data_IF_846910625078
#
_entry.id   IF_846910625078
#
_cell.length_a   1.000
_cell.length_b   1.000
_cell.length_c   1.000
_cell.angle_alpha   90.00
_cell.angle_beta   90.00
_cell.angle_gamma   90.00
#
_symmetry.space_group_name_H-M   'P 1'
#
loop_
_entity.id
_entity.type
_entity.pdbx_description
1 polymer ?
#
# COMPACT_ATOMS: atom_id res chain seq x y z
N UNK A 1 -11.67 -5.18 -64.21
CA UNK A 1 -12.43 -6.19 -64.91
C UNK A 1 -13.23 -6.71 -63.82
N UNK A 2 -14.69 -7.16 -64.16
CA UNK A 2 -15.60 -7.81 -64.43
C UNK A 2 -15.55 -8.29 -62.65
N UNK A 3 -16.81 -7.85 -61.56
CA UNK A 3 -18.06 -8.64 -61.51
C UNK A 3 -18.03 -9.93 -61.03
N UNK A 4 -18.77 -10.40 -60.10
CA UNK A 4 -19.81 -9.82 -59.34
C UNK A 4 -20.80 -11.02 -58.47
N UNK A 5 -21.05 -10.84 -57.46
CA UNK A 5 -22.28 -11.48 -56.72
C UNK A 5 -22.26 -13.34 -56.65
N UNK A 6 -23.01 -13.94 -55.68
CA UNK A 6 -24.07 -13.90 -54.86
C UNK A 6 -24.12 -14.97 -53.86
N UNK A 7 -25.45 -15.30 -53.02
CA UNK A 7 -26.51 -14.55 -52.41
C UNK A 7 -26.56 -15.48 -50.54
N UNK A 8 -27.50 -14.85 -49.86
CA UNK A 8 -28.64 -14.92 -49.34
C UNK A 8 -28.19 -16.50 -48.74
N UNK A 9 -28.78 -16.35 -46.85
CA UNK A 9 -29.59 -15.23 -46.20
C UNK A 9 -30.68 -16.09 -45.15
N UNK A 10 -30.93 -14.76 -44.51
CA UNK A 10 -32.13 -14.57 -43.57
C UNK A 10 -32.65 -16.05 -42.70
N UNK A 11 -32.65 -16.09 -41.37
CA UNK A 11 -33.61 -15.07 -40.64
C UNK A 11 -35.00 -15.50 -40.09
N UNK A 12 -35.15 -16.04 -38.74
CA UNK A 12 -36.18 -16.16 -37.92
C UNK A 12 -37.35 -16.71 -37.94
N UNK A 13 -38.66 -17.74 -37.15
CA UNK A 13 -39.22 -17.20 -36.15
C UNK A 13 -39.89 -17.93 -35.25
N UNK A 14 -40.94 -17.43 -34.16
CA UNK A 14 -41.24 -18.08 -33.01
C UNK A 14 -42.60 -18.04 -33.73
N UNK A 15 -43.60 -18.79 -32.73
CA UNK A 15 -44.73 -19.16 -32.63
C UNK A 15 -45.35 -19.94 -31.96
N UNK A 16 -46.79 -19.42 -31.07
CA UNK A 16 -47.48 -20.40 -29.97
C UNK A 16 -48.56 -21.10 -31.35
N UNK A 17 -49.77 -21.73 -31.14
CA UNK A 17 -50.44 -22.12 -29.26
C UNK A 17 -51.20 -23.39 -30.05
N UNK A 18 -51.74 -24.16 -28.59
CA UNK A 18 -53.07 -24.94 -28.70
C UNK A 18 -53.50 -25.83 -29.12
N UNK A 19 -54.25 -26.88 -28.37
CA UNK A 19 -55.37 -27.07 -28.67
C UNK A 19 -55.75 -28.08 -27.54
N UNK A 20 -57.20 -28.36 -27.14
CA UNK A 20 -57.70 -29.15 -26.39
C UNK A 20 -58.33 -30.21 -26.38
N UNK A 21 -59.09 -30.86 -25.61
CA UNK A 21 -59.91 -31.94 -25.78
C UNK A 21 -60.51 -32.09 -23.83
N UNK A 22 -62.00 -32.31 -23.80
CA UNK A 22 -62.52 -32.60 -22.50
C UNK A 22 -63.44 -33.98 -22.42
N UNK A 23 -63.68 -34.70 -21.38
CA UNK A 23 -64.47 -35.34 -21.15
C UNK A 23 -65.18 -35.34 -19.79
N UNK A 24 -66.70 -35.48 -19.50
CA UNK A 24 -67.40 -34.67 -18.50
C UNK A 24 -68.45 -36.31 -18.00
N UNK A 25 -69.24 -36.25 -17.12
CA UNK A 25 -69.96 -35.88 -16.31
C UNK A 25 -70.83 -36.47 -15.50
N UNK A 26 -70.99 -36.28 -13.66
CA UNK A 26 -72.47 -35.86 -13.55
C UNK A 26 -72.27 -35.56 -11.77
N UNK A 27 -73.20 -35.02 -11.16
CA UNK A 27 -74.06 -34.91 -10.15
C UNK A 27 -73.90 -35.95 -8.44
N UNK A 28 -74.69 -35.48 -7.73
CA UNK A 28 -75.32 -34.80 -7.35
C UNK A 28 -75.53 -34.18 -5.82
N UNK A 29 -76.39 -33.79 -5.01
CA UNK A 29 -76.47 -33.02 -4.03
C UNK A 29 -77.46 -34.09 -2.82
N UNK A 30 -77.53 -33.50 -1.54
CA UNK A 30 -79.04 -33.25 -0.66
C UNK A 30 -79.11 -33.42 0.57
N UNK A 31 -79.02 -32.48 1.20
CA UNK A 31 -80.07 -32.26 2.79
C UNK A 31 -79.86 -33.18 4.03
N UNK A 32 -80.18 -32.90 5.15
CA UNK A 32 -81.21 -32.64 6.26
C UNK A 32 -80.03 -33.40 7.61
N UNK A 33 -80.33 -32.15 8.70
CA UNK A 33 -80.92 -32.10 10.36
C UNK A 33 -80.60 -32.92 11.16
N UNK A 34 -80.43 -32.57 12.34
CA UNK A 34 -80.72 -32.12 13.59
C UNK A 34 -80.82 -32.91 14.56
N UNK A 35 -80.28 -33.17 15.48
CA UNK A 35 -80.93 -33.69 17.38
C UNK A 35 -80.26 -32.84 18.13
N UNK A 36 -81.02 -32.07 19.20
CA UNK A 36 -79.98 -31.48 20.41
C UNK A 36 -80.17 -31.96 21.71
N UNK A 37 -79.28 -32.13 22.41
CA UNK A 37 -79.42 -32.73 23.67
C UNK A 37 -78.69 -32.17 25.00
N UNK A 38 -79.26 -30.55 25.46
CA UNK A 38 -78.49 -30.44 26.75
C UNK A 38 -79.03 -30.98 28.09
N UNK A 39 -78.10 -30.91 29.62
CA UNK A 39 -77.57 -29.81 29.76
C UNK A 39 -75.94 -30.13 30.48
N UNK A 40 -75.73 -31.77 30.56
CA UNK A 40 -74.37 -32.29 30.79
C UNK A 40 -73.25 -30.96 30.68
N UNK A 41 -73.13 -30.37 29.88
CA UNK A 41 -71.46 -29.93 29.04
C UNK A 41 -71.48 -28.43 29.84
N UNK A 42 -72.35 -27.51 30.61
CA UNK A 42 -72.12 -26.44 31.18
C UNK A 42 -71.00 -25.60 31.87
N UNK A 43 -70.35 -26.99 32.68
CA UNK A 43 -69.27 -27.26 33.66
C UNK A 43 -67.82 -27.74 32.46
N UNK A 44 -67.80 -27.76 31.93
CA UNK A 44 -66.66 -28.75 30.94
C UNK A 44 -66.32 -27.37 30.08
N UNK A 45 -67.15 -26.58 29.32
CA UNK A 45 -67.01 -25.82 28.33
C UNK A 45 -66.12 -24.29 29.21
N UNK A 46 -66.88 -23.80 30.40
CA UNK A 46 -66.00 -23.19 31.24
C UNK A 46 -64.80 -23.32 31.60
N UNK A 47 -64.18 -24.56 31.98
CA UNK A 47 -62.90 -24.52 32.09
C UNK A 47 -62.04 -25.04 31.09
N UNK A 48 -62.71 -25.50 29.53
CA UNK A 48 -61.58 -25.61 28.57
C UNK A 48 -61.75 -23.98 28.01
N UNK A 49 -62.66 -23.26 27.70
CA UNK A 49 -62.26 -21.79 27.26
C UNK A 49 -61.46 -21.21 28.40
N UNK A 50 -61.45 -21.60 29.58
CA UNK A 50 -60.40 -20.81 30.39
C UNK A 50 -59.28 -20.95 29.93
N UNK A 51 -58.59 -22.78 30.02
CA UNK A 51 -57.65 -23.03 29.23
C UNK A 51 -57.09 -22.74 27.82
N UNK A 52 -57.84 -22.15 26.72
CA UNK A 52 -57.68 -21.81 25.76
C UNK A 52 -57.42 -20.61 25.75
N UNK A 53 -58.22 -19.36 26.66
CA UNK A 53 -57.91 -18.54 26.88
C UNK A 53 -56.09 -18.04 27.53
N UNK A 54 -56.25 -18.96 28.66
CA UNK A 54 -54.55 -19.04 29.08
C UNK A 54 -53.24 -19.35 27.74
N UNK A 55 -54.02 -20.39 27.06
CA UNK A 55 -53.06 -21.14 26.39
C UNK A 55 -52.81 -20.15 25.19
N UNK A 56 -53.99 -19.13 24.69
CA UNK A 56 -53.49 -17.94 23.62
C UNK A 56 -52.81 -16.82 24.17
N UNK A 57 -53.02 -16.48 25.55
CA UNK A 57 -52.12 -15.31 26.05
C UNK A 57 -50.67 -15.79 26.19
N UNK A 58 -51.00 -17.16 26.77
CA UNK A 58 -49.33 -17.50 26.30
C UNK A 58 -48.33 -17.63 25.19
N UNK A 59 -49.47 -17.99 24.30
CA UNK A 59 -48.41 -17.96 22.76
C UNK A 59 -48.43 -16.63 22.23
N UNK A 60 -49.34 -15.70 22.56
CA UNK A 60 -48.94 -14.13 22.54
C UNK A 60 -48.00 -13.28 23.34
N UNK A 61 -47.66 -13.98 24.70
CA UNK A 61 -46.76 -13.39 25.21
C UNK A 61 -45.52 -13.80 24.33
N UNK A 62 -45.30 -15.76 24.59
CA UNK A 62 -44.36 -15.95 23.48
C UNK A 62 -43.72 -15.61 22.33
N UNK A 63 -44.56 -15.32 21.41
CA UNK A 63 -44.82 -14.50 20.20
C UNK A 63 -43.95 -13.22 19.69
N UNK A 64 -44.47 -12.47 20.87
CA UNK A 64 -44.48 -11.35 21.07
C UNK A 64 -42.68 -10.93 21.36
N UNK A 65 -42.34 -11.80 22.33
CA UNK A 65 -41.18 -12.09 23.26
C UNK A 65 -40.06 -12.67 22.12
N UNK A 66 -40.36 -13.32 21.40
CA UNK A 66 -39.58 -13.93 20.07
C UNK A 66 -39.92 -12.65 19.01
N UNK A 67 -40.96 -12.03 18.67
CA UNK A 67 -40.77 -10.83 17.59
C UNK A 67 -39.82 -9.70 18.02
N UNK A 68 -40.03 -9.23 19.76
CA UNK A 68 -38.75 -8.80 20.00
C UNK A 68 -37.74 -8.83 19.95
N UNK A 69 -36.83 -10.36 20.40
CA UNK A 69 -35.84 -10.76 19.93
C UNK A 69 -35.02 -10.88 18.85
N UNK A 70 -35.94 -10.92 18.25
CA UNK A 70 -35.63 -11.00 16.44
C UNK A 70 -35.82 -9.64 15.67
N UNK A 71 -37.07 -8.54 16.25
CA UNK A 71 -36.08 -7.13 15.87
C UNK A 71 -34.86 -6.87 16.75
N UNK A 72 -34.81 -6.98 17.81
CA UNK A 72 -33.07 -6.25 18.37
C UNK A 72 -32.11 -6.82 18.07
N UNK A 73 -32.30 -8.08 17.26
CA UNK A 73 -31.25 -9.15 16.79
C UNK A 73 -30.99 -8.55 15.19
N UNK A 74 -32.17 -8.27 14.64
CA UNK A 74 -31.83 -7.55 13.26
C UNK A 74 -31.74 -5.67 13.35
N UNK A 75 -31.78 -4.99 14.31
CA UNK A 75 -31.80 -3.82 14.57
C UNK A 75 -29.75 -4.09 14.92
N UNK A 76 -29.49 -4.90 15.44
CA UNK A 76 -28.56 -4.94 16.08
C UNK A 76 -27.19 -5.26 14.72
N UNK A 77 -28.10 -5.84 13.61
CA UNK A 77 -27.31 -6.16 12.46
C UNK A 77 -27.14 -5.09 11.91
N UNK A 78 -27.97 -3.97 11.75
CA UNK A 78 -28.34 -2.82 10.66
C UNK A 78 -28.09 -1.43 10.91
N UNK A 79 -27.30 -1.43 12.38
CA UNK A 79 -26.32 -0.15 12.48
C UNK A 79 -25.01 -0.29 11.61
N UNK A 80 -24.54 0.25 11.00
CA UNK A 80 -23.67 0.56 9.81
C UNK A 80 -22.35 0.04 11.20
N UNK A 81 -21.97 -1.00 11.17
CA UNK A 81 -20.03 -0.98 11.65
C UNK A 81 -19.76 0.45 11.10
N UNK A 82 -19.10 1.01 11.76
CA UNK A 82 -19.00 2.25 11.92
C UNK A 82 -17.15 1.83 11.49
N UNK A 83 -17.23 2.17 9.70
CA UNK A 83 -15.59 2.51 9.43
C UNK A 83 -14.86 2.84 10.20
N UNK A 84 -14.11 2.58 10.82
CA UNK A 84 -13.02 3.18 11.61
C UNK A 84 -12.25 4.36 10.59
N UNK A 85 -12.33 5.27 11.36
CA UNK A 85 -11.23 6.16 10.09
C UNK A 85 -10.37 6.10 10.65
N UNK A 86 -9.66 5.49 9.88
CA UNK A 86 -8.19 4.97 9.69
C UNK A 86 -7.27 6.34 9.61
N UNK A 87 -7.06 6.37 10.93
CA UNK A 87 -6.32 8.01 10.91
C UNK A 87 -5.02 7.88 10.27
N UNK A 88 -5.37 8.61 9.20
CA UNK A 88 -4.22 8.35 8.27
C UNK A 88 -3.15 9.18 8.40
N UNK A 89 -2.01 8.87 8.80
CA UNK A 89 -0.71 8.90 9.67
C UNK A 89 -0.02 10.25 8.83
N UNK A 90 0.18 11.44 8.81
CA UNK A 90 1.25 12.46 8.56
C UNK A 90 2.20 12.53 8.76
N UNK A 91 3.61 11.88 8.52
CA UNK A 91 4.98 11.20 8.30
C UNK A 91 5.46 12.81 8.30
N UNK A 92 6.58 13.18 9.07
CA UNK A 92 7.52 13.58 9.27
C UNK A 92 8.64 12.83 8.00
N UNK A 93 9.45 11.51 8.76
CA UNK A 93 10.63 10.87 8.16
C UNK A 93 10.26 9.51 8.95
N UNK A 94 11.37 8.44 8.67
CA UNK A 94 12.22 7.40 9.61
C UNK A 94 10.74 6.25 9.96
N UNK A 95 10.10 6.24 9.46
CA UNK A 95 8.53 4.97 9.28
C UNK A 95 8.88 3.73 8.60
N UNK A 96 9.44 3.26 7.61
CA UNK A 96 9.76 2.57 7.29
C UNK A 96 10.71 1.66 7.32
N UNK A 97 10.40 0.40 8.17
CA UNK A 97 11.40 -0.83 8.16
C UNK A 97 12.40 -1.45 6.86
N UNK A 98 13.55 -1.29 7.11
CA UNK A 98 14.37 -1.78 6.28
C UNK A 98 13.84 -3.23 5.35
N UNK A 99 13.65 -3.14 4.15
CA UNK A 99 13.61 -4.42 3.25
C UNK A 99 13.92 -5.79 3.48
N UNK A 100 14.94 -5.67 3.74
CA UNK A 100 16.24 -7.05 3.95
C UNK A 100 16.14 -7.29 5.54
N UNK A 101 16.06 -8.21 6.23
CA UNK A 101 16.43 -8.73 7.41
C UNK A 101 17.62 -8.41 8.17
N UNK A 102 17.77 -8.08 9.30
CA UNK A 102 18.49 -7.54 10.33
C UNK A 102 19.28 -9.18 10.71
N UNK A 103 19.63 -9.74 9.76
CA UNK A 103 20.26 -11.52 9.68
C UNK A 103 21.58 -11.37 9.47
N UNK A 104 22.50 -11.92 9.83
CA UNK A 104 24.23 -12.23 9.85
C UNK A 104 23.98 -12.83 8.35
N UNK A 105 24.55 -12.52 7.59
CA UNK A 105 24.68 -12.53 5.63
C UNK A 105 24.01 -11.84 5.03
N UNK A 106 23.54 -11.25 5.81
CA UNK A 106 22.66 -10.13 4.62
C UNK A 106 23.29 -8.79 4.66
N UNK A 107 23.14 -8.17 3.66
CA UNK A 107 23.56 -6.68 3.39
C UNK A 107 22.17 -5.73 3.69
N UNK A 108 21.84 -5.33 4.96
CA UNK A 108 20.47 -4.65 5.12
C UNK A 108 20.93 -3.48 5.16
N UNK A 109 22.32 -2.70 5.14
CA UNK A 109 22.37 -1.29 4.93
C UNK A 109 22.03 -1.08 3.28
N UNK A 110 22.16 0.49 3.00
CA UNK A 110 22.09 1.17 1.54
C UNK A 110 23.94 0.81 1.04
N UNK A 111 23.51 0.55 -0.55
CA UNK A 111 24.90 0.55 -1.00
C UNK A 111 25.29 2.10 -1.62
N UNK A 112 26.38 2.21 -0.70
CA UNK A 112 26.59 4.02 -1.04
C UNK A 112 27.47 4.17 -1.84
N UNK A 113 27.42 3.79 -3.36
CA UNK A 113 27.78 3.68 -4.59
C UNK A 113 26.61 4.40 -5.31
N UNK A 114 25.31 3.73 -5.39
CA UNK A 114 24.24 4.05 -5.45
C UNK A 114 23.06 4.88 -4.47
N UNK A 115 23.33 5.62 -4.26
CA UNK A 115 22.76 6.46 -3.13
C UNK A 115 21.51 7.20 -4.45
N UNK A 116 20.19 7.74 -3.61
CA UNK A 116 19.59 8.87 -3.91
C UNK A 116 19.98 9.53 -5.02
N UNK A 117 19.06 10.06 -5.78
CA UNK A 117 19.63 11.86 -6.44
C UNK A 117 21.42 11.69 -7.30
N UNK A 118 22.41 10.38 -7.03
CA UNK A 118 23.45 10.49 -7.56
C UNK A 118 24.01 9.30 -7.55
N UNK A 119 24.62 8.90 -8.52
CA UNK A 119 25.52 7.65 -8.94
C UNK A 119 26.25 7.74 -8.96
N UNK A 120 27.38 6.75 -8.66
CA UNK A 120 28.97 6.64 -9.02
C UNK A 120 29.36 8.39 -8.46
N UNK A 121 29.17 9.05 -7.37
CA UNK A 121 29.55 10.41 -7.06
C UNK A 121 29.08 11.65 -8.19
N UNK A 122 27.50 11.13 -8.95
CA UNK A 122 27.01 11.36 -10.37
C UNK A 122 27.64 11.41 -11.46
N UNK A 123 28.94 10.32 -11.75
CA UNK A 123 29.63 9.73 -12.37
C UNK A 123 28.49 9.20 -13.96
N UNK A 124 27.12 8.68 -13.45
CA UNK A 124 26.64 8.01 -14.00
C UNK A 124 25.02 8.73 -14.11
N UNK A 125 24.13 8.49 -14.71
CA UNK A 125 22.80 9.27 -14.92
C UNK A 125 22.11 8.79 -13.19
N UNK A 126 20.79 10.13 -12.70
CA UNK A 126 20.81 10.32 -11.19
C UNK A 126 19.70 8.46 -11.06
N UNK A 127 19.74 8.16 -9.57
CA UNK A 127 19.05 7.00 -9.65
C UNK A 127 17.98 7.59 -8.66
N UNK A 128 16.88 6.97 -8.88
CA UNK A 128 15.59 7.59 -7.85
C UNK A 128 15.13 6.41 -7.15
N UNK A 129 16.01 5.19 -6.71
CA UNK A 129 15.65 4.32 -5.70
C UNK A 129 17.24 4.09 -4.67
N UNK A 130 17.17 3.18 -4.01
CA UNK A 130 18.16 2.50 -3.05
C UNK A 130 18.64 1.26 -3.27
N UNK A 131 19.44 1.17 -2.78
CA UNK A 131 20.37 -0.33 -3.66
C UNK A 131 20.33 -1.22 -2.26
N UNK A 132 20.04 -2.51 -2.12
CA UNK A 132 20.51 -3.03 -1.09
C UNK A 132 20.84 -4.43 -1.88
N UNK A 133 22.47 -4.83 -1.66
CA UNK A 133 23.38 -5.67 -2.79
C UNK A 133 23.42 -6.99 -1.85
N UNK A 134 22.70 -8.32 -2.10
CA UNK A 134 22.35 -9.17 -1.75
C UNK A 134 22.60 -10.24 -2.51
N UNK A 135 23.02 -11.42 -2.06
CA UNK A 135 22.76 -12.89 -3.00
C UNK A 135 21.43 -13.33 -3.56
N UNK A 136 21.08 -13.46 -4.83
CA UNK A 136 19.58 -13.80 -5.01
C UNK A 136 19.06 -15.11 -3.92
N UNK A 137 17.88 -14.86 -3.89
CA UNK A 137 17.02 -16.26 -2.97
C UNK A 137 16.86 -15.02 -1.37
N UNK A 138 17.61 -14.27 -1.37
CA UNK A 138 17.82 -13.88 -0.39
C UNK A 138 16.27 -12.63 0.43
N UNK A 139 15.35 -13.07 1.39
CA UNK A 139 13.76 -12.82 1.39
C UNK A 139 13.79 -11.33 1.46
N UNK A 140 12.60 -10.45 0.33
CA UNK A 140 12.77 -9.19 0.73
C UNK A 140 11.47 -9.11 1.51
N UNK A 141 10.92 -8.45 2.45
CA UNK A 141 9.91 -7.82 3.06
C UNK A 141 8.88 -6.46 2.88
N UNK A 142 7.97 -6.27 3.32
CA UNK A 142 7.32 -5.16 3.55
C UNK A 142 8.41 -4.06 4.62
N UNK A 143 8.26 -3.01 3.89
CA UNK A 143 8.63 -1.82 4.73
C UNK A 143 7.70 -0.85 5.42
N UNK A 144 6.07 -1.62 5.48
CA UNK A 144 5.42 -1.02 6.02
C UNK A 144 4.02 -2.01 5.78
N UNK A 145 2.93 -2.31 6.47
CA UNK A 145 2.19 -2.53 5.97
C UNK A 145 1.30 -1.98 5.24
N UNK A 146 0.22 -2.53 4.52
CA UNK A 146 -0.45 -2.05 3.12
C UNK A 146 -0.90 -2.44 1.99
N UNK A 147 -1.51 -2.47 0.86
CA UNK A 147 -2.34 -2.92 -0.13
C UNK A 147 -1.33 -2.97 -1.29
N UNK A 148 -0.72 -4.23 -1.77
CA UNK A 148 -0.14 -4.29 -2.94
C UNK A 148 -1.00 -3.81 -4.27
N UNK A 149 -0.58 -3.11 -4.56
CA UNK A 149 -1.20 -2.24 -5.80
C UNK A 149 -0.54 -3.01 -6.96
N UNK A 150 0.34 -3.18 -7.29
CA UNK A 150 1.10 -4.13 -8.30
C UNK A 150 1.91 -5.30 -7.55
N UNK A 151 2.13 -6.03 -8.71
CA UNK A 151 3.06 -7.50 -8.27
C UNK A 151 2.71 -8.29 -9.75
N UNK A 152 4.02 -8.51 -9.73
CA UNK A 152 4.29 -8.95 -11.46
C UNK A 152 5.74 -8.44 -12.54
N UNK A 153 5.70 -8.90 -13.47
CA UNK A 153 6.66 -8.86 -14.62
C UNK A 153 5.93 -7.54 -14.74
N UNK A 154 7.06 -6.10 -15.14
CA UNK A 154 6.73 -5.01 -15.80
C UNK A 154 7.00 -5.04 -17.50
N UNK A 155 7.12 -6.26 -17.97
CA UNK A 155 7.47 -6.45 -19.35
C UNK A 155 5.95 -5.75 -20.65
N UNK A 156 4.93 -5.42 -19.74
CA UNK A 156 3.76 -4.46 -20.25
C UNK A 156 3.37 -3.19 -19.15
N UNK A 157 3.66 -3.13 -18.71
CA UNK A 157 3.74 -1.86 -17.58
C UNK A 157 4.59 -0.98 -17.46
N UNK A 158 4.59 0.24 -17.75
CA UNK A 158 5.16 1.40 -18.00
C UNK A 158 5.76 1.73 -16.20
N UNK A 159 6.06 1.29 -15.54
CA UNK A 159 6.66 1.49 -13.51
C UNK A 159 8.04 2.55 -13.86
N UNK A 160 8.76 2.04 -14.60
CA UNK A 160 9.97 2.92 -14.91
C UNK A 160 10.21 3.90 -16.02
N UNK A 161 11.45 4.14 -16.23
CA UNK A 161 11.69 5.05 -17.51
C UNK A 161 11.53 4.17 -18.89
N UNK A 162 11.66 2.80 -18.83
CA UNK A 162 10.97 1.82 -19.88
C UNK A 162 10.46 0.82 -19.22
N UNK A 163 9.78 -0.44 -20.31
CA UNK A 163 9.37 -1.38 -20.09
C UNK A 163 10.67 -2.48 -19.41
N UNK A 164 10.31 -3.67 -19.17
CA UNK A 164 11.16 -4.77 -18.43
C UNK A 164 12.45 -3.41 -17.76
N UNK A 165 12.04 -2.89 -17.30
CA UNK A 165 13.63 -1.90 -16.35
C UNK A 165 13.24 -2.93 -14.80
N UNK A 166 12.06 -3.26 -14.41
CA UNK A 166 11.96 -3.86 -13.10
C UNK A 166 12.42 -5.27 -13.16
N UNK A 167 11.68 -5.56 -13.93
CA UNK A 167 11.57 -7.36 -14.18
C UNK A 167 10.54 -7.03 -13.50
N UNK A 168 10.49 -8.39 -11.98
CA UNK A 168 9.54 -8.59 -11.18
C UNK A 168 9.88 -7.53 -9.84
N UNK A 169 8.54 -7.01 -9.96
CA UNK A 169 8.51 -5.69 -9.16
C UNK A 169 7.12 -6.02 -8.48
N UNK A 170 6.82 -5.42 -7.15
CA UNK A 170 5.60 -5.31 -5.98
C UNK A 170 5.79 -3.86 -5.76
N UNK A 171 4.53 -3.39 -5.40
CA UNK A 171 4.46 -1.91 -5.38
C UNK A 171 3.52 -1.86 -4.41
N UNK A 172 4.04 -1.63 -3.34
CA UNK A 172 2.80 -0.86 -2.20
C UNK A 172 1.93 0.44 -1.73
N UNK A 173 0.71 0.32 -1.57
CA UNK A 173 0.24 1.36 -1.06
C UNK A 173 0.39 1.49 0.58
N UNK A 174 0.40 2.13 0.81
CA UNK A 174 0.80 2.71 2.36
C UNK A 174 -0.66 3.25 2.88
N UNK A 175 -0.97 3.49 4.33
CA UNK A 175 -2.23 4.29 4.96
C UNK A 175 -1.44 5.15 5.26
N UNK A 176 -0.40 5.72 4.68
CA UNK A 176 0.80 6.89 4.84
C UNK A 176 0.61 8.21 4.11
N UNK A 177 0.86 9.83 4.61
CA UNK A 177 0.64 10.65 3.77
C UNK A 177 2.02 11.44 3.94
N UNK A 178 2.85 11.63 3.30
CA UNK A 178 4.12 12.93 3.09
C UNK A 178 3.44 14.51 3.72
N UNK A 179 4.29 14.55 4.59
CA UNK A 179 4.11 16.25 4.66
C UNK A 179 3.06 17.06 3.94
N UNK A 180 3.64 16.93 2.54
CA UNK A 180 2.59 17.61 1.33
C UNK A 180 0.89 16.75 1.41
N UNK A 181 0.89 16.06 2.41
CA UNK A 181 -0.87 15.07 2.33
C UNK A 181 -0.85 14.50 1.05
N UNK A 182 0.47 13.78 0.19
CA UNK A 182 0.18 13.11 -0.62
C UNK A 182 0.60 11.55 0.01
N UNK A 183 -0.68 10.68 -0.99
CA UNK A 183 -0.12 9.40 -0.63
C UNK A 183 1.27 8.82 -0.53
N UNK A 184 1.46 7.73 0.21
CA UNK A 184 3.01 6.91 0.36
C UNK A 184 2.80 5.95 -0.36
N UNK A 185 3.89 5.37 -1.36
CA UNK A 185 3.61 4.11 -2.08
C UNK A 185 5.50 3.33 -1.84
N UNK A 186 5.74 2.28 -1.85
CA UNK A 186 7.11 1.67 -2.19
C UNK A 186 6.66 0.27 -2.78
N UNK A 187 8.48 0.79 -3.68
CA UNK A 187 8.71 -0.01 -4.74
C UNK A 187 9.62 -1.64 -4.47
N UNK A 188 9.32 -2.24 -4.93
CA UNK A 188 10.60 -3.52 -4.95
C UNK A 188 11.02 -4.25 -6.15
N UNK A 189 11.93 -3.72 -6.50
CA UNK A 189 12.12 -3.97 -7.96
C UNK A 189 13.01 -5.29 -7.97
N UNK A 190 13.71 -5.73 -9.46
CA UNK A 190 14.57 -6.93 -9.47
C UNK A 190 14.30 -7.97 -8.97
N UNK A 191 13.09 -8.47 -8.27
CA UNK A 191 12.84 -9.53 -7.46
C UNK A 191 13.48 -10.78 -8.53
N UNK A 192 13.60 -12.43 -7.64
CA UNK A 192 13.58 -13.52 -8.50
C UNK A 192 11.96 -13.91 -8.55
N UNK A 193 11.50 -13.98 -6.87
CA UNK A 193 10.56 -14.40 -6.92
C UNK A 193 9.53 -13.84 -6.46
N UNK A 194 8.29 -13.77 -6.42
CA UNK A 194 7.12 -12.70 -5.93
C UNK A 194 5.76 -13.35 -5.25
N UNK A 195 5.93 -13.46 -4.17
CA UNK A 195 5.36 -13.95 -2.60
C UNK A 195 3.51 -13.72 -2.56
N UNK A 196 3.54 -12.34 -3.26
CA UNK A 196 2.16 -11.25 -3.09
C UNK A 196 1.58 -11.60 -4.46
N UNK A 197 0.42 -11.01 -4.59
CA UNK A 197 -0.85 -10.36 -5.78
C UNK A 197 -1.31 -8.88 -5.08
N UNK A 198 -1.50 -8.51 -6.46
CA UNK A 198 -2.37 -8.01 -6.31
C UNK A 198 -3.38 -7.55 -5.71
N UNK A 199 -3.76 -6.47 -4.58
CA UNK A 199 -5.25 -6.27 -4.19
C UNK A 199 -4.96 -7.10 -2.84
N UNK A 200 -3.88 -7.93 -2.20
CA UNK A 200 -3.40 -8.11 -1.16
C UNK A 200 -3.24 -7.00 0.04
N UNK A 201 -3.74 -7.38 1.16
CA UNK A 201 -3.05 -6.47 2.28
C UNK A 201 -1.84 -7.19 3.16
N UNK A 202 -0.69 -6.57 3.20
CA UNK A 202 0.51 -7.49 3.82
C UNK A 202 0.94 -6.62 5.12
N UNK A 203 1.17 -6.91 6.15
CA UNK A 203 1.64 -7.12 7.35
C UNK A 203 2.98 -6.18 7.40
N UNK A 204 3.39 -5.45 8.45
CA UNK A 204 4.52 -4.46 8.79
C UNK A 204 5.49 -5.94 8.38
N UNK A 205 6.98 -5.92 7.79
CA UNK A 205 7.89 -7.10 7.81
C UNK A 205 7.05 -8.43 7.25
N UNK A 206 6.26 -8.38 6.40
CA UNK A 206 5.47 -9.30 5.84
C UNK A 206 6.20 -9.71 4.73
N UNK A 207 6.62 -10.89 3.95
CA UNK A 207 7.54 -11.50 2.74
C UNK A 207 6.60 -11.15 1.43
N UNK A 208 7.60 -10.55 0.81
CA UNK A 208 7.34 -9.61 -0.78
C UNK A 208 7.37 -11.16 -1.55
N UNK A 209 8.51 -11.43 -1.37
CA UNK A 209 9.20 -12.28 -2.42
C UNK A 209 10.69 -12.79 -2.24
N UNK A 210 11.73 -12.45 -3.22
CA UNK A 210 13.23 -13.08 -3.12
C UNK A 210 13.98 -11.99 -4.16
N UNK A 211 15.21 -11.42 -3.45
CA UNK A 211 16.22 -10.89 -4.45
C UNK A 211 16.29 -11.51 -5.55
N UNK A 212 16.69 -10.67 -7.00
CA UNK A 212 16.99 -11.35 -8.05
C UNK A 212 17.87 -10.59 -9.05
N UNK A 213 18.03 -10.85 -10.22
CA UNK A 213 18.05 -9.93 -10.87
C UNK A 213 17.39 -9.97 -12.61
N UNK A 214 16.33 -9.57 -12.30
CA UNK A 214 15.33 -9.30 -13.75
C UNK A 214 15.39 -7.74 -13.97
N UNK A 215 14.57 -7.77 -15.13
CA UNK A 215 14.30 -6.72 -15.91
C UNK A 215 16.28 -6.28 -16.37
N UNK A 216 16.45 -4.70 -15.79
CA UNK A 216 18.07 -4.57 -16.46
C UNK A 216 19.06 -4.24 -15.52
N UNK A 217 18.82 -5.57 -14.20
CA UNK A 217 19.54 -5.43 -13.23
C UNK A 217 20.69 -6.49 -13.71
N UNK A 218 22.17 -6.10 -13.38
CA UNK A 218 23.67 -6.41 -13.55
C UNK A 218 23.85 -7.62 -12.89
N UNK A 219 23.70 -7.86 -11.85
CA UNK A 219 23.67 -8.84 -11.25
C UNK A 219 23.19 -8.67 -9.62
N UNK A 220 22.39 -9.46 -8.64
CA UNK A 220 21.57 -9.84 -7.58
C UNK A 220 22.02 -8.50 -6.84
N UNK A 221 20.70 -7.71 -6.79
CA UNK A 221 20.59 -6.66 -5.47
C UNK A 221 18.82 -6.77 -5.16
N UNK A 222 18.06 -6.01 -4.44
CA UNK A 222 17.08 -5.10 -4.67
C UNK A 222 17.36 -3.86 -4.58
N UNK A 223 16.69 -3.41 -5.38
CA UNK A 223 16.10 -1.77 -6.05
C UNK A 223 15.06 -1.54 -5.14
N UNK A 224 14.83 -0.38 -4.22
CA UNK A 224 13.84 0.18 -3.17
C UNK A 224 13.62 1.99 -3.92
N UNK A 225 12.65 2.07 -3.92
CA UNK A 225 12.01 2.92 -3.94
C UNK A 225 10.69 3.83 -3.08
N UNK A 226 10.76 5.16 -2.52
CA UNK A 226 9.66 5.70 -2.03
C UNK A 226 9.18 6.45 -3.26
N UNK A 227 7.72 6.31 -3.26
CA UNK A 227 7.04 7.07 -4.23
C UNK A 227 5.70 8.25 -3.61
N UNK A 228 5.44 9.44 -3.78
CA UNK A 228 4.81 10.27 -3.49
C UNK A 228 3.55 10.49 -4.37
N UNK A 229 2.44 10.08 -4.13
CA UNK A 229 1.24 11.31 -5.12
C UNK A 229 1.13 10.07 -5.84
N UNK A 230 1.86 9.66 -6.81
CA UNK A 230 1.38 8.92 -7.95
C UNK A 230 2.28 7.48 -8.15
N UNK A 231 1.92 6.38 -8.22
CA UNK A 231 2.32 5.34 -7.75
C UNK A 231 3.32 4.71 -8.59
N UNK A 232 2.74 4.80 -10.00
CA UNK A 232 3.27 4.29 -11.54
C UNK A 232 4.07 5.41 -12.24
N UNK A 233 3.88 6.53 -11.48
CA UNK A 233 5.07 7.40 -12.25
C UNK A 233 6.24 7.09 -11.66
N UNK A 234 7.32 6.90 -12.49
CA UNK A 234 8.96 6.70 -11.97
C UNK A 234 9.19 8.31 -11.35
N UNK A 235 9.08 9.19 -12.57
CA UNK A 235 9.23 10.80 -11.36
C UNK A 235 8.49 10.98 -10.40
N UNK A 236 7.76 10.47 -9.54
CA UNK A 236 7.14 10.64 -8.39
C UNK A 236 8.14 10.61 -7.25
N UNK A 237 9.20 9.78 -7.35
CA UNK A 237 10.29 9.08 -6.11
C UNK A 237 10.61 10.48 -5.12
N UNK A 238 11.50 9.71 -4.02
CA UNK A 238 11.73 10.46 -3.01
C UNK A 238 12.91 9.54 -2.48
N UNK A 239 13.38 10.47 -1.86
CA UNK A 239 14.37 9.95 -1.11
C UNK A 239 14.39 9.11 -0.38
N UNK A 240 14.67 7.72 -0.47
CA UNK A 240 14.29 6.32 0.67
C UNK A 240 15.23 6.50 1.79
N UNK A 241 16.07 7.18 2.05
CA UNK A 241 17.25 7.39 3.00
C UNK A 241 16.31 8.14 4.10
N UNK A 242 15.52 9.25 3.80
CA UNK A 242 14.89 9.87 5.11
C UNK A 242 13.79 9.28 5.18
N UNK A 243 13.27 8.02 4.24
CA UNK A 243 11.81 6.87 5.28
C UNK A 243 11.99 6.30 6.39
N UNK A 244 13.25 5.32 5.90
CA UNK A 244 13.84 4.10 6.82
C UNK A 244 14.21 4.96 8.27
N UNK A 245 13.63 3.48 9.00
CA UNK A 245 14.20 3.93 10.38
C UNK A 245 15.23 3.52 10.54
N UNK A 246 16.32 4.73 11.52
CA UNK A 246 17.41 4.02 12.12
C UNK A 246 17.64 2.57 12.74
N UNK A 247 19.35 2.69 12.76
CA UNK A 247 19.38 1.53 13.39
C UNK A 247 19.84 2.22 14.91
N UNK A 248 20.19 0.99 15.90
CA UNK A 248 19.87 1.52 17.21
C UNK A 248 21.69 2.43 17.59
N UNK A 249 21.41 3.66 18.29
CA UNK A 249 22.32 4.69 18.82
C UNK A 249 22.94 5.15 17.51
N UNK A 250 21.99 5.00 16.26
CA UNK A 250 22.25 5.79 14.91
C UNK A 250 21.08 7.02 14.46
N UNK A 251 21.66 7.92 14.15
CA UNK A 251 20.84 8.80 13.19
C UNK A 251 21.40 9.10 11.85
N UNK A 252 20.55 10.28 11.27
CA UNK A 252 21.42 10.59 9.96
C UNK A 252 21.72 12.30 9.56
N UNK A 253 22.04 12.38 8.58
CA UNK A 253 22.14 13.87 7.98
C UNK A 253 21.33 14.10 7.31
N UNK A 254 20.50 15.19 7.27
CA UNK A 254 20.13 15.41 5.54
C UNK A 254 20.18 17.13 5.82
N UNK A 255 20.49 17.17 4.31
CA UNK A 255 20.55 19.03 4.15
C UNK A 255 20.15 19.58 2.56
N UNK A 256 20.26 21.28 2.91
CA UNK A 256 19.70 21.78 1.44
C UNK A 256 21.21 22.57 1.26
N UNK A 257 22.30 22.22 0.34
CA UNK A 257 22.72 23.13 -0.12
C UNK A 257 22.28 23.99 -1.26
N UNK A 258 22.51 25.34 -1.03
CA UNK A 258 21.64 26.35 -1.66
C UNK A 258 22.95 27.64 -2.24
N UNK A 259 22.51 28.19 -3.44
CA UNK A 259 23.09 29.52 -3.63
C UNK A 259 22.39 30.64 -2.99
N UNK A 260 22.97 31.87 -2.54
CA UNK A 260 21.95 33.08 -2.70
C UNK A 260 20.69 33.44 -2.93
N UNK A 261 20.45 33.41 -4.16
CA UNK A 261 19.42 33.17 -4.61
C UNK A 261 18.48 32.06 -4.17
N UNK A 262 18.69 30.97 -3.83
CA UNK A 262 18.20 30.08 -3.12
C UNK A 262 17.66 28.77 -3.74
N UNK A 263 18.48 28.87 -4.80
CA UNK A 263 18.30 28.01 -6.03
C UNK A 263 19.48 26.71 -5.37
N UNK A 264 18.99 25.24 -5.98
CA UNK A 264 19.78 24.32 -5.07
C UNK A 264 21.15 23.88 -6.07
N UNK A 265 21.98 23.93 -5.09
CA UNK A 265 23.83 23.56 -6.02
C UNK A 265 23.78 22.22 -6.38
N UNK A 266 24.43 21.78 -7.45
CA UNK A 266 24.29 20.16 -7.80
C UNK A 266 25.23 19.84 -8.07
N UNK A 267 25.49 18.56 -8.51
CA UNK A 267 27.09 17.72 -8.25
C UNK A 267 27.76 17.82 -7.21
N UNK A 268 28.28 19.01 -6.42
CA UNK A 268 29.25 19.11 -5.46
C UNK A 268 29.67 18.30 -4.01
N UNK A 269 30.38 17.88 -3.91
CA UNK A 269 30.69 16.95 -2.67
C UNK A 269 30.57 17.30 -1.15
N UNK A 270 29.65 16.82 -0.45
CA UNK A 270 29.67 16.55 0.62
C UNK A 270 30.55 15.74 1.37
N UNK A 271 31.54 16.09 2.50
CA UNK A 271 31.99 14.83 3.14
C UNK A 271 31.73 14.98 4.46
N UNK A 272 30.93 14.36 4.86
CA UNK A 272 30.51 14.01 6.78
C UNK A 272 31.67 12.88 7.61
N UNK A 273 32.13 13.57 8.22
CA UNK A 273 33.13 13.16 9.12
C UNK A 273 33.61 12.71 10.80
N UNK A 274 33.75 12.09 11.22
CA UNK A 274 33.96 11.90 12.42
C UNK A 274 34.94 10.70 12.85
N UNK A 275 35.57 10.42 14.46
CA UNK A 275 36.37 9.80 14.66
C UNK A 275 35.76 8.64 14.12
N UNK A 276 34.76 7.74 14.13
CA UNK A 276 33.92 6.53 14.29
C UNK A 276 33.76 6.35 12.41
N UNK A 277 33.14 7.20 11.56
CA UNK A 277 33.19 7.39 10.29
C UNK A 277 33.52 8.60 9.34
N UNK A 278 33.80 8.02 8.12
CA UNK A 278 34.31 8.97 6.81
C UNK A 278 32.68 9.01 5.99
N UNK A 279 32.04 9.94 5.24
CA UNK A 279 31.07 9.56 4.36
C UNK A 279 31.53 10.54 3.32
N UNK A 280 31.61 9.91 1.69
CA UNK A 280 31.97 11.43 0.85
C UNK A 280 30.23 10.84 0.10
N UNK A 281 29.37 11.76 -0.20
CA UNK A 281 28.74 12.09 -0.84
C UNK A 281 28.55 13.23 -1.35
N UNK A 282 27.99 13.43 -2.69
CA UNK A 282 27.32 14.05 -3.54
C UNK A 282 26.09 14.32 -3.46
N UNK A 283 25.69 16.17 -3.82
CA UNK A 283 24.82 16.90 -4.22
C UNK A 283 23.90 15.88 -5.48
N UNK A 284 22.74 16.07 -5.22
CA UNK A 284 21.87 15.44 -6.02
C UNK A 284 22.00 16.02 -7.86
N UNK A 285 22.62 15.40 -8.67
CA UNK A 285 22.91 15.62 -9.98
C UNK A 285 21.89 16.69 -10.43
N UNK A 286 20.99 17.15 -9.91
CA UNK A 286 20.21 17.87 -10.63
C UNK A 286 18.62 16.96 -11.62
N UNK A 287 17.87 17.75 -12.75
CA UNK A 287 17.38 17.04 -13.17
C UNK A 287 15.74 16.53 -12.55
N UNK A 288 15.55 15.30 -13.10
CA UNK A 288 14.22 14.74 -12.58
C UNK A 288 14.61 14.17 -11.16
N UNK A 289 14.86 15.04 -10.04
CA UNK A 289 15.27 14.15 -9.01
C UNK A 289 14.70 15.51 -8.29
N UNK A 290 13.80 14.56 -7.12
CA UNK A 290 12.64 15.00 -6.16
C UNK A 290 13.23 15.13 -4.23
N UNK A 291 13.34 16.68 -4.31
CA UNK A 291 13.44 16.92 -2.51
C UNK A 291 12.33 16.28 -2.07
N UNK A 292 12.19 16.26 -0.94
CA UNK A 292 11.05 16.58 -0.10
C UNK A 292 10.26 18.27 0.06
N UNK A 293 9.41 18.32 -0.06
CA UNK A 293 8.48 19.98 -0.55
C UNK A 293 9.05 20.43 0.64
N UNK A 294 8.91 19.92 1.79
CA UNK A 294 9.35 21.02 2.91
C UNK A 294 10.59 21.15 3.27
N UNK A 295 11.38 20.33 3.29
CA UNK A 295 13.01 20.43 3.68
C UNK A 295 13.57 20.89 1.89
N UNK A 296 13.21 20.34 1.20
CA UNK A 296 13.97 20.68 -0.14
C UNK A 296 15.50 20.27 0.39
N UNK A 297 16.03 19.06 0.36
CA UNK A 297 17.14 18.48 0.74
C UNK A 297 17.74 18.24 -0.85
N UNK A 298 18.79 17.93 -0.98
CA UNK A 298 19.45 17.56 -2.00
C UNK A 298 20.67 16.89 -1.29
N UNK A 299 20.90 16.45 0.08
CA UNK A 299 22.28 15.37 0.09
C UNK A 299 21.66 14.62 1.39
N UNK A 300 21.53 13.51 1.44
CA UNK A 300 21.77 12.44 2.88
C UNK A 300 22.88 11.75 3.45
N UNK A 301 23.24 11.49 4.54
CA UNK A 301 23.86 10.48 5.19
C UNK A 301 23.58 10.08 6.42
N UNK A 302 22.73 8.59 5.91
CA UNK A 302 21.90 8.17 6.79
C UNK A 302 22.97 6.93 7.64
N UNK A 303 23.02 6.37 8.36
CA UNK A 303 23.49 5.44 9.32
C UNK A 303 24.43 5.82 9.73
N UNK A 304 24.61 6.78 10.36
CA UNK A 304 25.92 7.53 11.26
C UNK A 304 25.54 7.07 12.83
N UNK A 305 26.32 6.41 13.28
CA UNK A 305 26.65 6.38 14.77
C UNK A 305 26.18 8.11 15.70
N UNK A 306 25.34 7.82 16.61
CA UNK A 306 25.30 9.36 17.88
C UNK A 306 26.94 9.56 17.89
N UNK A 307 27.06 11.54 17.60
CA UNK A 307 28.52 11.75 18.10
C UNK A 307 28.14 13.02 17.00
N UNK A 308 29.23 14.18 17.45
CA UNK A 308 29.51 15.35 16.16
C UNK A 308 30.42 14.77 15.35
N UNK A 309 29.27 15.30 13.81
CA UNK A 309 30.34 14.70 12.95
C UNK A 309 31.07 16.63 12.44
N UNK A 310 31.86 16.64 11.57
CA UNK A 310 32.08 17.85 10.49
C UNK A 310 31.52 17.43 9.76
N UNK A 311 30.99 18.35 8.94
CA UNK A 311 30.63 18.71 7.83
C UNK A 311 31.24 19.85 6.95
N UNK A 312 31.91 19.12 5.61
CA UNK A 312 32.30 20.52 5.20
C UNK A 312 32.12 19.49 3.05
N UNK A 313 31.69 21.12 2.97
CA UNK A 313 31.21 20.97 1.24
C UNK A 313 32.20 21.62 0.50
N UNK A 314 32.87 20.78 -0.60
CA UNK A 314 34.00 21.04 -1.42
C UNK A 314 32.81 21.71 -2.67
N UNK A 315 33.90 22.47 -3.65
CA UNK A 315 33.66 23.10 -4.29
C UNK A 315 34.02 22.08 -5.57
N UNK A 316 33.06 22.30 -6.91
CA UNK A 316 33.33 21.56 -7.97
C UNK A 316 35.42 21.55 -8.61
N UNK A 317 35.92 21.86 -8.11
CA UNK A 317 37.55 21.87 -8.28
C UNK A 317 38.26 20.99 -7.12
N UNK A 318 37.43 20.54 -5.95
CA UNK A 318 37.79 19.65 -4.80
C UNK A 318 38.42 20.67 -3.45
N UNK A 319 37.82 22.22 -3.51
CA UNK A 319 38.76 22.67 -2.42
C UNK A 319 37.40 23.41 -1.18
N UNK A 320 37.74 23.51 -0.20
CA UNK A 320 36.93 24.03 0.94
C UNK A 320 35.92 24.67 0.90
N UNK A 321 34.36 24.87 0.66
CA UNK A 321 33.95 25.95 0.17
C UNK A 321 33.21 26.26 1.85
N UNK A 322 32.88 25.44 2.37
CA UNK A 322 32.17 25.62 3.75
C UNK A 322 32.09 24.60 4.92
N UNK A 323 32.41 24.52 6.13
CA UNK A 323 32.36 24.11 6.90
C UNK A 323 31.51 24.10 7.89
N UNK A 324 31.05 22.90 8.79
CA UNK A 324 29.89 23.34 10.19
C UNK A 324 30.49 22.43 11.24
N UNK A 325 30.00 21.63 12.29
CA UNK A 325 29.78 20.82 13.15
C UNK A 325 28.29 20.82 13.43
N UNK A 326 27.83 19.55 13.04
CA UNK A 326 26.51 18.71 13.27
C UNK A 326 26.81 17.54 14.03
N UNK A 327 25.58 17.68 15.62
CA UNK A 327 25.37 16.41 16.33
C UNK A 327 24.85 15.22 16.02
N UNK A 328 24.81 14.27 15.72
CA UNK A 328 23.88 13.09 15.05
C UNK A 328 23.11 12.88 16.49
N UNK A 329 22.01 12.53 16.53
CA UNK A 329 21.12 12.48 17.78
C UNK A 329 20.70 10.32 17.25
N UNK A 330 20.56 10.12 18.68
CA UNK A 330 19.70 8.22 18.14
C UNK A 330 18.11 8.40 17.62
N UNK A 331 18.28 7.95 16.92
CA UNK A 331 16.83 7.71 16.22
C UNK A 331 16.40 8.99 15.81
N UNK A 332 17.00 9.98 15.01
CA UNK A 332 16.96 11.23 14.50
C UNK A 332 17.60 11.71 13.29
N UNK A 333 16.88 12.30 12.40
CA UNK A 333 17.09 13.25 11.70
C UNK A 333 18.00 14.33 12.16
N UNK A 334 19.65 14.72 11.86
CA UNK A 334 20.21 16.33 12.04
C UNK A 334 19.58 16.77 10.55
N UNK A 335 18.87 17.33 10.36
CA UNK A 335 18.34 18.47 9.09
C UNK A 335 19.50 20.03 9.27
N UNK A 336 20.47 20.11 7.90
CA UNK A 336 21.16 21.52 8.24
C UNK A 336 20.85 22.23 6.62
N UNK A 337 20.76 23.39 6.61
CA UNK A 337 21.02 24.15 5.48
C UNK A 337 21.75 25.67 5.12
N UNK A 338 22.37 25.13 4.01
CA UNK A 338 23.67 25.70 3.70
C UNK A 338 23.49 26.74 2.51
N UNK A 339 23.63 27.88 3.05
CA UNK A 339 23.44 28.56 1.87
C UNK A 339 24.90 29.34 1.68
N UNK A 340 25.53 29.18 0.45
CA UNK A 340 26.90 29.67 0.02
C UNK A 340 26.36 31.29 -0.56
N UNK A 341 26.92 31.88 0.24
CA UNK A 341 27.26 33.58 -0.18
C UNK A 341 28.64 33.70 -1.39
N UNK A 342 28.86 34.55 -2.39
CA UNK A 342 29.53 34.79 -3.44
C UNK A 342 31.13 34.89 -2.73
#
# INVERSE_FOLDING_TARGET
MHLVLRDAGRLSVSTRTLHSHAVCQWRAAWHNRIYDCGPMMRRRRARRALWLAVAVLLWFHSAMALAQTTAQKAEAALLPTATAIQEIEIVEHNVLHRPIELTAGHTHWIDRTYTYGGTQQNLLPVHLGVEFVNARDTPVYAAKAGRVIFAGDDSKALIGPQLEYYGNVVILAHDLRSLAGSQVFTLYGHLNEIHVRAGQLVEDLERLGTIGSSGVAIGPHLHFEVRVGDALDYKQTRNPELWLQHYVDHGMIAGSLRNEEGEAIHGWRITVRSDSAKRDVSTYGGGEVNSDPVWRENFTVSDLLAGEYEILVLDESGRPAFFEIARVEPYRTTYVEITLSK
#
